data_IF_081123521619
#
_entry.id   IF_081123521619
#
_cell.length_a   1.000
_cell.length_b   1.000
_cell.length_c   1.000
_cell.angle_alpha   90.00
_cell.angle_beta   90.00
_cell.angle_gamma   90.00
#
_symmetry.space_group_name_H-M   'P 1'
#
loop_
_entity.id
_entity.type
_entity.pdbx_description
1 polymer ?
#
# COMPACT_ATOMS: atom_id res chain seq x y z
N UNK A 1 12.26 -17.40 11.29
CA UNK A 1 10.94 -17.83 10.07
C UNK A 1 9.99 -16.86 10.57
N UNK A 2 9.89 -16.45 9.50
CA UNK A 2 8.50 -15.16 9.63
C UNK A 2 7.30 -16.27 9.62
N UNK A 3 6.33 -15.61 10.40
CA UNK A 3 4.69 -15.91 10.17
C UNK A 3 3.81 -15.66 9.38
N UNK A 4 4.57 -14.99 8.63
CA UNK A 4 4.05 -13.95 7.23
C UNK A 4 4.27 -14.33 5.86
N UNK A 5 3.00 -14.59 5.44
CA UNK A 5 3.03 -14.87 4.01
C UNK A 5 3.08 -13.60 2.62
N UNK A 6 3.73 -13.35 1.62
CA UNK A 6 3.11 -12.43 1.00
C UNK A 6 2.26 -12.98 -0.18
N UNK A 7 1.01 -12.10 -0.39
CA UNK A 7 -0.20 -12.30 -0.95
C UNK A 7 0.37 -11.78 -2.15
N UNK A 8 0.00 -12.95 -3.35
CA UNK A 8 -0.06 -12.55 -4.58
C UNK A 8 -0.71 -11.70 -5.32
N UNK A 9 -0.73 -10.37 -5.39
CA UNK A 9 -1.42 -9.13 -6.19
C UNK A 9 -1.05 -8.91 -7.34
N UNK A 10 -0.76 -10.15 -8.43
CA UNK A 10 -0.62 -9.46 -9.90
C UNK A 10 -1.70 -8.96 -10.78
N UNK A 11 -2.77 -10.12 -10.64
CA UNK A 11 -4.41 -9.58 -10.96
C UNK A 11 -5.02 -8.24 -10.44
N UNK A 12 -3.97 -7.59 -9.37
CA UNK A 12 -4.83 -6.11 -9.36
C UNK A 12 -3.73 -5.08 -8.90
N UNK A 13 -2.90 -5.06 -9.85
CA UNK A 13 -1.37 -4.41 -10.38
C UNK A 13 -2.13 -3.51 -11.52
N UNK A 14 -2.67 -2.30 -11.11
CA UNK A 14 -2.49 -1.03 -11.85
C UNK A 14 -1.49 0.23 -12.72
N UNK A 15 -0.60 -0.06 -12.06
CA UNK A 15 0.13 1.35 -11.85
C UNK A 15 1.94 0.57 -11.86
N UNK A 16 2.67 1.37 -13.00
CA UNK A 16 4.10 0.86 -12.79
C UNK A 16 4.54 1.52 -11.95
N UNK A 17 6.47 1.58 -12.35
CA UNK A 17 7.38 2.19 -11.58
C UNK A 17 6.91 4.01 -11.68
N UNK A 18 6.69 4.05 -13.39
CA UNK A 18 6.37 5.78 -13.68
C UNK A 18 5.72 6.63 -12.86
N UNK A 19 4.85 6.23 -11.68
CA UNK A 19 3.89 6.49 -10.98
C UNK A 19 4.46 7.09 -9.46
N UNK A 20 5.76 6.71 -9.06
CA UNK A 20 6.85 7.39 -8.23
C UNK A 20 7.41 8.43 -8.54
N UNK A 21 7.27 9.03 -10.14
CA UNK A 21 8.06 9.98 -10.02
C UNK A 21 8.93 9.90 -10.60
N UNK A 22 9.83 10.71 -12.00
CA UNK A 22 10.75 10.88 -12.88
C UNK A 22 12.07 10.84 -11.67
N UNK A 23 13.09 9.62 -12.09
CA UNK A 23 13.95 9.29 -10.92
C UNK A 23 14.11 8.40 -9.60
N UNK A 24 12.90 8.56 -9.73
CA UNK A 24 12.56 7.65 -8.34
C UNK A 24 12.17 5.96 -9.06
N UNK A 25 13.18 4.89 -8.25
CA UNK A 25 12.70 4.00 -8.83
C UNK A 25 12.37 3.20 -6.66
N UNK A 26 11.75 1.90 -7.17
CA UNK A 26 11.52 0.57 -5.98
C UNK A 26 12.68 -0.48 -6.47
N UNK A 27 12.98 -1.28 -5.50
CA UNK A 27 13.31 -2.17 -5.32
C UNK A 27 12.01 -3.34 -5.35
N UNK A 28 12.64 -4.35 -6.50
CA UNK A 28 11.44 -5.05 -7.09
C UNK A 28 11.77 -6.39 -6.71
N UNK A 29 10.97 -7.65 -6.88
CA UNK A 29 11.10 -9.02 -6.74
C UNK A 29 10.92 -9.23 -4.87
N UNK A 30 11.11 -10.58 -4.52
CA UNK A 30 11.10 -10.63 -3.02
C UNK A 30 11.98 -9.09 -2.06
N UNK A 31 11.45 -8.66 -1.25
CA UNK A 31 11.68 -7.49 -0.60
C UNK A 31 11.61 -7.86 0.95
N UNK A 32 11.89 -7.43 1.45
CA UNK A 32 11.76 -7.59 3.08
C UNK A 32 12.20 -5.94 3.56
N UNK A 33 10.46 -5.31 4.25
CA UNK A 33 10.76 -4.37 4.72
C UNK A 33 10.56 -4.83 6.64
N UNK A 34 11.66 -4.00 7.28
CA UNK A 34 11.80 -4.15 8.84
C UNK A 34 11.61 -5.46 9.03
N UNK A 35 12.15 -6.31 8.54
CA UNK A 35 12.23 -7.78 8.83
C UNK A 35 11.02 -8.88 8.07
N UNK A 36 9.63 -7.84 7.65
CA UNK A 36 8.56 -8.71 6.97
C UNK A 36 8.70 -8.70 5.36
N UNK A 37 7.91 -10.20 4.99
CA UNK A 37 8.53 -10.25 3.67
C UNK A 37 7.04 -9.89 2.65
N UNK A 38 7.87 -8.98 1.23
CA UNK A 38 6.68 -8.52 0.76
C UNK A 38 7.29 -8.78 -0.77
N UNK A 39 6.37 -9.11 -1.66
CA UNK A 39 6.22 -8.98 -3.22
C UNK A 39 6.09 -8.00 -4.01
N UNK A 40 7.07 -7.63 -4.71
CA UNK A 40 6.72 -6.44 -5.68
C UNK A 40 7.21 -7.11 -6.94
N UNK A 41 6.13 -6.83 -7.58
CA UNK A 41 6.22 -7.68 -9.05
C UNK A 41 7.57 -6.79 -9.63
N UNK A 42 8.29 -7.65 -10.55
CA UNK A 42 9.35 -7.44 -11.49
C UNK A 42 8.82 -7.15 -13.11
N UNK A 43 7.87 -7.19 -13.10
CA UNK A 43 7.32 -6.18 -14.48
C UNK A 43 7.06 -4.60 -14.01
N UNK A 44 8.14 -3.79 -14.13
CA UNK A 44 8.32 -2.15 -14.48
C UNK A 44 6.93 -1.58 -14.78
N UNK A 45 5.85 -1.90 -15.54
CA UNK A 45 4.98 -1.46 -15.91
C UNK A 45 3.74 -1.63 -15.07
N UNK A 46 3.16 -2.62 -14.26
CA UNK A 46 2.75 -3.47 -13.18
C UNK A 46 3.47 -4.15 -12.33
N UNK A 47 3.70 -2.89 -11.24
CA UNK A 47 4.43 -2.85 -9.75
C UNK A 47 3.17 -3.10 -8.38
N UNK A 48 2.62 -2.07 -8.83
CA UNK A 48 1.46 -1.46 -7.70
C UNK A 48 0.36 -0.64 -7.87
N UNK A 49 -0.28 -0.75 -6.90
CA UNK A 49 -1.44 -0.60 -6.80
C UNK A 49 -2.00 0.81 -6.83
N UNK A 50 -2.08 1.40 -7.39
CA UNK A 50 -2.62 2.84 -7.37
C UNK A 50 -3.75 3.09 -7.06
N UNK A 51 -4.01 3.88 -6.11
CA UNK A 51 -5.65 4.67 -5.39
C UNK A 51 -5.52 5.70 -5.61
N UNK A 52 -6.43 6.67 -6.24
CA UNK A 52 -6.89 7.79 -5.82
C UNK A 52 -8.48 7.88 -6.14
N UNK A 53 -8.87 9.34 -5.91
CA UNK A 53 -10.29 9.66 -5.94
C UNK A 53 -11.34 9.22 -6.77
N UNK A 54 -10.61 9.21 -7.73
CA UNK A 54 -11.42 8.45 -9.32
C UNK A 54 -11.53 7.24 -9.43
N UNK A 55 -10.02 6.37 -8.49
CA UNK A 55 -10.48 5.07 -8.55
C UNK A 55 -11.35 4.41 -7.48
N UNK A 56 -12.36 3.59 -8.08
CA UNK A 56 -12.92 2.66 -7.56
C UNK A 56 -12.18 1.94 -6.28
N UNK A 57 -13.15 0.83 -5.57
CA UNK A 57 -12.19 0.36 -4.75
C UNK A 57 -11.56 -1.25 -4.93
N UNK A 58 -10.24 -1.60 -4.69
CA UNK A 58 -10.05 -2.80 -5.05
C UNK A 58 -9.70 -3.91 -3.96
N UNK A 59 -10.32 -5.13 -4.59
CA UNK A 59 -10.73 -5.96 -3.81
C UNK A 59 -9.30 -6.87 -3.69
N UNK A 60 -8.75 -7.01 -2.57
CA UNK A 60 -8.01 -8.34 -2.54
C UNK A 60 -8.36 -9.68 -2.00
N UNK A 61 -8.60 -11.06 -2.70
CA UNK A 61 -8.94 -11.81 -2.31
C UNK A 61 -7.99 -12.81 -1.35
N UNK A 62 -8.16 -12.73 0.21
CA UNK A 62 -7.46 -13.04 1.53
C UNK A 62 -7.25 -14.90 1.01
N UNK A 63 -8.71 -15.58 1.53
CA UNK A 63 -9.14 -16.62 1.26
C UNK A 63 -8.41 -17.56 2.24
N UNK A 64 -7.82 -17.07 3.23
CA UNK A 64 -7.38 -18.08 4.59
C UNK A 64 -7.35 -17.18 5.81
N UNK A 65 -7.60 -17.94 6.94
CA UNK A 65 -7.85 -17.06 8.23
C UNK A 65 -6.14 -16.24 8.22
N UNK A 66 -6.41 -14.69 8.56
CA UNK A 66 -5.09 -14.04 8.88
C UNK A 66 -5.47 -13.37 10.34
N UNK A 67 -4.64 -12.88 11.08
CA UNK A 67 -4.76 -12.36 12.46
C UNK A 67 -4.17 -10.80 12.22
N UNK A 68 -3.51 -10.97 10.97
CA UNK A 68 -2.66 -9.87 10.94
C UNK A 68 -2.39 -9.98 9.05
N UNK A 69 -3.15 -8.47 8.94
CA UNK A 69 -2.82 -7.84 7.37
C UNK A 69 -1.65 -6.82 7.55
N UNK A 70 -0.72 -6.61 6.58
CA UNK A 70 0.43 -5.92 6.60
C UNK A 70 0.19 -5.09 5.14
N UNK A 71 0.64 -3.56 5.48
CA UNK A 71 0.61 -3.41 3.48
C UNK A 71 1.70 -2.23 3.79
N UNK A 72 2.54 -2.35 2.91
CA UNK A 72 3.38 -2.28 2.37
C UNK A 72 3.00 -0.48 1.43
N UNK A 73 2.58 0.30 1.79
CA UNK A 73 1.96 1.67 0.95
C UNK A 73 2.64 2.75 1.59
N UNK A 74 2.70 3.66 0.47
CA UNK A 74 3.14 5.08 0.74
C UNK A 74 1.94 6.13 0.12
N UNK A 75 1.74 7.68 0.68
CA UNK A 75 1.12 8.55 0.03
C UNK A 75 2.13 9.75 -0.77
N UNK A 76 1.47 9.60 -2.26
CA UNK A 76 2.69 9.98 -2.91
C UNK A 76 2.42 11.87 -3.23
N UNK A 77 1.37 12.13 -2.63
CA UNK A 77 1.04 13.75 -2.21
C UNK A 77 0.02 13.92 -1.10
N UNK A 78 1.14 15.09 -0.43
CA UNK A 78 0.99 15.12 1.37
C UNK A 78 0.70 16.65 1.16
N UNK A 79 0.00 17.12 1.67
CA UNK A 79 -0.69 18.54 1.78
C UNK A 79 0.17 19.38 3.07
N UNK A 80 0.60 17.98 3.98
CA UNK A 80 1.30 18.84 5.52
C UNK A 80 2.25 19.36 5.09
N UNK A 81 3.09 19.75 3.84
CA UNK A 81 4.47 20.35 3.84
C UNK A 81 3.80 21.79 3.51
N UNK A 82 2.82 22.01 2.81
CA UNK A 82 2.13 23.19 2.66
C UNK A 82 1.37 23.98 3.53
N UNK A 83 1.45 23.32 4.96
CA UNK A 83 0.36 23.47 6.27
C UNK A 83 -0.48 22.94 6.46
N UNK A 84 -1.19 21.69 5.79
CA UNK A 84 -2.35 20.62 5.74
C UNK A 84 -2.35 20.15 7.11
N UNK A 85 -3.30 19.78 7.45
CA UNK A 85 -3.94 19.15 9.04
C UNK A 85 -3.04 17.45 9.08
N UNK A 86 -2.34 17.27 10.15
CA UNK A 86 -1.91 15.89 10.60
C UNK A 86 -3.43 15.16 10.66
N UNK A 87 -3.51 13.70 9.84
CA UNK A 87 -4.76 12.79 10.60
C UNK A 87 -5.69 12.90 9.21
N UNK A 88 -5.69 13.59 7.96
CA UNK A 88 -6.20 13.81 7.37
C UNK A 88 -6.72 12.32 6.77
N UNK A 89 -8.38 12.03 6.68
CA UNK A 89 -8.45 11.16 6.08
C UNK A 89 -8.17 10.46 4.45
N UNK A 90 -7.00 9.46 4.59
CA UNK A 90 -6.49 9.37 2.70
C UNK A 90 -7.65 8.22 2.38
N UNK A 91 -8.05 6.99 2.71
CA UNK A 91 -8.41 6.16 2.78
C UNK A 91 -8.99 5.23 3.70
N UNK A 92 -9.31 4.18 3.14
CA UNK A 92 -10.47 3.04 4.14
C UNK A 92 -9.98 1.69 4.12
N UNK A 93 -9.49 0.86 4.70
CA UNK A 93 -9.33 -0.38 4.47
C UNK A 93 -10.89 -1.28 4.89
N UNK A 94 -11.00 -1.98 4.38
CA UNK A 94 -12.82 -2.47 4.08
C UNK A 94 -12.47 -4.06 4.43
N UNK A 95 -12.52 -4.50 5.79
CA UNK A 95 -12.80 -6.12 5.71
C UNK A 95 -14.14 -6.85 5.47
N UNK A 96 -14.09 -7.87 4.33
CA UNK A 96 -15.13 -8.40 4.34
C UNK A 96 -14.87 -9.98 5.48
N UNK A 97 -15.39 -10.33 6.15
CA UNK A 97 -15.17 -11.49 6.56
C UNK A 97 -16.19 -12.16 6.66
N UNK A 98 -15.90 -13.90 6.20
CA UNK A 98 -17.22 -15.23 6.27
C UNK A 98 -18.10 -14.71 7.01
N UNK A 99 -19.52 -14.65 7.17
CA UNK A 99 -20.55 -14.59 8.25
C UNK A 99 -20.21 -13.36 8.87
N UNK A 100 -19.55 -12.08 8.70
CA UNK A 100 -19.91 -10.89 9.67
C UNK A 100 -20.18 -9.94 8.93
N UNK A 101 -20.11 -8.58 9.44
CA UNK A 101 -20.49 -7.76 8.76
C UNK A 101 -19.22 -6.83 8.60
N UNK A 102 -19.30 -6.27 7.17
CA UNK A 102 -18.13 -5.55 6.54
C UNK A 102 -17.62 -4.60 7.71
N UNK A 103 -16.61 -4.56 7.98
CA UNK A 103 -15.92 -3.29 8.58
C UNK A 103 -15.00 -2.57 8.42
N UNK A 104 -15.22 -1.51 8.12
CA UNK A 104 -14.24 -0.07 7.75
C UNK A 104 -13.28 0.41 8.64
N UNK A 105 -11.82 0.42 8.46
CA UNK A 105 -10.97 1.12 9.36
C UNK A 105 -9.86 2.23 8.15
N UNK A 106 -9.98 3.29 9.01
CA UNK A 106 -9.67 4.47 7.97
C UNK A 106 -7.90 4.76 8.59
N UNK A 107 -7.56 4.95 7.32
CA UNK A 107 -6.32 5.32 6.88
C UNK A 107 -6.01 7.10 6.86
N UNK A 108 -4.80 7.05 7.44
CA UNK A 108 -5.00 8.67 8.03
C UNK A 108 -3.18 8.80 7.66
N UNK A 109 -3.60 10.38 7.62
CA UNK A 109 -2.22 10.77 7.19
C UNK A 109 -1.27 10.98 8.16
N UNK A 110 0.41 10.28 8.49
CA UNK A 110 1.12 10.27 8.77
C UNK A 110 0.57 9.29 10.48
N UNK A 111 -0.12 8.66 10.02
CA UNK A 111 -0.94 7.46 11.59
C UNK A 111 -0.73 6.44 10.51
N UNK A 112 -1.13 5.93 9.71
CA UNK A 112 -1.09 4.49 8.92
C UNK A 112 -0.24 4.52 7.57
N UNK A 113 -0.77 5.70 7.07
CA UNK A 113 0.29 6.19 6.09
C UNK A 113 1.13 7.48 5.50
N UNK A 114 1.92 7.53 5.25
CA UNK A 114 2.87 8.93 5.10
C UNK A 114 3.72 8.69 3.32
N UNK A 115 4.08 10.52 3.29
CA UNK A 115 5.04 10.44 2.21
C UNK A 115 6.25 9.62 2.67
N UNK A 116 6.59 9.46 1.89
CA UNK A 116 8.62 9.23 1.84
C UNK A 116 9.20 10.18 1.70
N UNK A 117 10.04 11.30 2.09
CA UNK A 117 10.54 12.36 2.24
C UNK A 117 11.68 12.23 0.87
N UNK A 118 11.81 12.68 0.05
CA UNK A 118 12.92 12.61 -1.10
C UNK A 118 14.16 12.57 -0.79
N UNK A 119 14.52 12.68 0.84
CA UNK A 119 15.94 12.78 0.76
C UNK A 119 16.66 11.32 1.58
N UNK A 120 15.28 10.36 1.76
CA UNK A 120 14.94 8.96 2.44
C UNK A 120 15.98 8.11 1.82
N UNK A 121 16.37 8.14 0.68
CA UNK A 121 17.13 7.14 -0.20
C UNK A 121 18.40 7.82 -0.31
N UNK A 122 19.21 7.21 0.43
CA UNK A 122 20.48 7.64 0.56
C UNK A 122 21.35 5.58 1.13
#
# INVERSE_FOLDING_TARGET
MSDYEPLNLSEKLNAGMDILGQGLSAEVGSQSFRGLPFSISADPTRCFISLNKDSGSVEIPVRKSAYHIIFAHRLLRSDIDDGGPVGSLIANYSFCMEGEQKIDYPIRERFEIASVPMDSFR
#
